data_IF_298304150866
#
_entry.id   IF_298304150866
#
_cell.length_a   1.000
_cell.length_b   1.000
_cell.length_c   1.000
_cell.angle_alpha   90.00
_cell.angle_beta   90.00
_cell.angle_gamma   90.00
#
_symmetry.space_group_name_H-M   'P 1'
#
loop_
_entity.id
_entity.type
_entity.pdbx_description
1 polymer ?
#
# COMPACT_ATOMS: atom_id res chain seq x y z
N UNK A 1 -27.87 -33.41 -22.42
CA UNK A 1 -27.38 -33.58 -20.78
C UNK A 1 -25.44 -32.97 -20.48
N UNK A 2 -25.36 -31.79 -20.26
CA UNK A 2 -24.44 -31.02 -19.87
C UNK A 2 -24.72 -30.33 -18.95
N UNK A 3 -25.01 -30.61 -17.16
CA UNK A 3 -25.21 -29.66 -15.98
C UNK A 3 -24.14 -30.25 -15.01
N UNK A 4 -23.39 -30.07 -14.73
CA UNK A 4 -22.99 -30.18 -13.32
C UNK A 4 -21.42 -30.51 -13.05
N UNK A 5 -20.66 -29.73 -13.32
CA UNK A 5 -19.53 -29.16 -13.04
C UNK A 5 -18.90 -28.05 -12.61
N UNK A 6 -19.70 -27.17 -12.28
CA UNK A 6 -19.52 -25.63 -11.45
C UNK A 6 -20.00 -25.34 -9.81
N UNK A 7 -20.28 -26.63 -9.38
CA UNK A 7 -21.26 -26.72 -8.16
C UNK A 7 -20.32 -27.01 -6.83
N UNK A 8 -19.04 -27.63 -7.31
CA UNK A 8 -18.16 -28.22 -6.39
C UNK A 8 -16.31 -27.37 -5.81
N UNK A 9 -16.65 -25.96 -6.50
CA UNK A 9 -15.42 -25.45 -6.03
C UNK A 9 -16.04 -24.01 -4.98
N UNK A 10 -16.94 -24.00 -4.28
CA UNK A 10 -17.95 -23.08 -3.66
C UNK A 10 -17.65 -23.47 -1.85
N UNK A 11 -17.81 -25.26 -1.94
CA UNK A 11 -17.68 -25.99 -0.41
C UNK A 11 -16.60 -25.94 0.02
N UNK A 12 -15.46 -25.51 -0.04
CA UNK A 12 -14.19 -25.48 0.85
C UNK A 12 -14.01 -24.60 1.31
N UNK A 13 -14.75 -23.59 1.26
CA UNK A 13 -14.52 -22.40 2.44
C UNK A 13 -15.30 -22.03 3.29
N UNK A 14 -16.15 -23.04 3.66
CA UNK A 14 -17.58 -23.11 4.44
C UNK A 14 -17.33 -24.06 5.39
N UNK A 15 -16.44 -24.90 5.18
CA UNK A 15 -16.55 -25.81 6.27
C UNK A 15 -15.53 -26.25 7.67
N UNK A 16 -15.28 -24.54 8.04
CA UNK A 16 -14.30 -24.42 9.47
C UNK A 16 -14.86 -23.55 10.39
N UNK A 17 -16.57 -23.80 10.57
CA UNK A 17 -17.09 -23.53 11.55
C UNK A 17 -18.02 -23.68 12.08
N UNK A 18 -17.20 -24.91 12.76
CA UNK A 18 -19.10 -25.82 13.90
C UNK A 18 -17.97 -25.29 15.27
N UNK A 19 -18.87 -23.95 15.96
CA UNK A 19 -18.68 -24.14 17.82
C UNK A 19 -19.17 -24.80 18.15
N UNK A 20 -18.60 -26.14 19.02
CA UNK A 20 -19.46 -26.82 20.04
C UNK A 20 -19.44 -26.08 21.10
N UNK A 21 -20.83 -25.53 21.77
CA UNK A 21 -21.32 -25.50 22.70
C UNK A 21 -21.02 -26.25 23.84
N UNK A 22 -20.24 -26.04 25.11
CA UNK A 22 -20.69 -26.31 26.12
C UNK A 22 -19.07 -26.65 27.33
N UNK A 23 -19.53 -25.57 27.99
CA UNK A 23 -19.24 -25.43 29.52
C UNK A 23 -19.14 -24.63 30.63
N UNK A 24 -20.15 -24.32 31.32
CA UNK A 24 -19.98 -23.78 32.14
C UNK A 24 -18.98 -22.89 33.19
N UNK A 25 -18.48 -21.60 33.76
CA UNK A 25 -17.50 -21.02 34.58
C UNK A 25 -17.26 -22.00 35.49
N UNK A 26 -16.10 -21.95 35.56
CA UNK A 26 -15.20 -22.24 37.65
C UNK A 26 -14.29 -20.94 37.49
N UNK A 27 -14.83 -20.18 38.66
CA UNK A 27 -13.93 -19.34 39.03
C UNK A 27 -12.88 -19.33 39.96
N UNK A 28 -11.52 -18.37 40.10
CA UNK A 28 -10.69 -18.19 41.34
C UNK A 28 -9.26 -19.35 40.86
N UNK A 29 -8.40 -19.07 40.46
CA UNK A 29 -7.26 -18.32 41.36
C UNK A 29 -5.96 -17.56 40.91
N UNK A 30 -5.40 -16.33 40.86
CA UNK A 30 -4.20 -15.43 40.90
C UNK A 30 -3.32 -16.46 42.01
N UNK A 31 -2.40 -16.57 41.55
CA UNK A 31 -1.14 -16.87 42.10
C UNK A 31 -0.16 -16.53 41.02
N UNK A 32 0.80 -15.18 41.92
CA UNK A 32 1.89 -14.97 41.44
C UNK A 32 3.10 -15.25 41.93
N UNK A 33 3.90 -15.69 40.78
CA UNK A 33 5.26 -16.59 40.97
C UNK A 33 6.55 -15.75 39.88
N UNK A 34 7.60 -15.34 40.95
CA UNK A 34 8.55 -15.12 40.75
C UNK A 34 9.79 -15.43 39.32
N UNK A 35 10.26 -14.55 38.93
CA UNK A 35 11.53 -14.96 37.98
C UNK A 35 12.32 -15.64 38.63
N UNK A 36 12.88 -16.57 37.77
CA UNK A 36 14.35 -17.27 37.92
C UNK A 36 14.89 -17.20 36.36
N UNK A 37 15.98 -16.35 35.95
CA UNK A 37 17.04 -16.79 34.94
C UNK A 37 17.80 -17.76 35.23
N UNK A 38 17.89 -18.77 33.96
CA UNK A 38 18.87 -19.41 34.19
C UNK A 38 20.03 -19.79 32.93
N UNK A 39 21.27 -18.94 33.08
CA UNK A 39 22.18 -19.23 31.69
C UNK A 39 22.62 -20.86 31.50
N UNK A 40 22.82 -21.11 30.73
CA UNK A 40 23.19 -22.76 30.35
C UNK A 40 24.29 -22.09 29.17
N UNK A 41 25.93 -22.00 29.74
CA UNK A 41 27.22 -21.83 29.30
C UNK A 41 27.35 -23.21 28.50
N UNK A 42 27.87 -23.75 27.11
CA UNK A 42 28.28 -24.10 26.68
C UNK A 42 29.09 -23.69 25.63
N UNK A 43 30.59 -23.57 25.41
CA UNK A 43 31.03 -23.17 24.76
C UNK A 43 32.20 -24.10 23.96
N UNK A 44 32.22 -24.35 22.34
CA UNK A 44 33.82 -24.80 21.75
C UNK A 44 33.99 -24.03 20.90
N UNK A 45 35.06 -24.05 20.79
CA UNK A 45 35.96 -22.95 20.33
C UNK A 45 36.28 -22.76 18.45
N UNK A 46 36.43 -21.52 18.01
CA UNK A 46 37.24 -20.58 16.94
C UNK A 46 37.51 -21.75 16.16
N UNK A 47 37.52 -21.74 14.73
CA UNK A 47 38.63 -21.70 13.60
C UNK A 47 38.29 -20.63 13.24
N UNK A 48 39.61 -19.21 13.00
CA UNK A 48 39.64 -18.65 12.01
C UNK A 48 40.21 -18.50 11.06
N UNK A 49 39.31 -17.96 9.85
CA UNK A 49 40.72 -17.66 8.58
C UNK A 49 39.97 -16.58 8.66
N UNK A 50 41.37 -15.30 8.12
CA UNK A 50 41.35 -14.36 7.60
C UNK A 50 41.06 -13.61 6.01
N UNK A 51 40.35 -12.41 6.17
CA UNK A 51 40.35 -12.00 4.88
C UNK A 51 40.03 -9.75 5.68
N UNK A 52 41.06 -8.76 5.85
CA UNK A 52 40.52 -7.80 5.80
C UNK A 52 40.59 -7.15 4.76
N UNK A 53 39.29 -6.66 4.61
CA UNK A 53 39.46 -5.39 3.49
C UNK A 53 39.05 -4.20 4.50
N UNK A 54 39.90 -2.99 4.72
CA UNK A 54 40.10 -1.75 4.95
C UNK A 54 39.71 -1.01 3.75
N UNK A 55 38.50 -0.58 3.88
CA UNK A 55 38.28 1.10 3.49
C UNK A 55 38.85 1.95 3.88
N UNK A 56 40.12 2.90 2.80
CA UNK A 56 40.37 3.66 3.51
C UNK A 56 39.57 5.14 2.65
N UNK A 57 39.32 5.85 3.91
CA UNK A 57 38.02 7.19 3.48
C UNK A 57 39.42 8.18 3.63
N UNK A 58 39.78 8.86 3.12
CA UNK A 58 40.13 10.20 3.55
C UNK A 58 39.57 11.73 4.31
N UNK A 59 39.65 11.99 5.33
CA UNK A 59 39.38 13.13 5.94
C UNK A 59 40.06 14.30 5.55
N UNK A 60 39.51 15.33 5.41
CA UNK A 60 39.96 16.57 4.83
C UNK A 60 38.97 17.57 6.31
N UNK A 61 40.33 17.84 7.08
CA UNK A 61 39.84 18.70 8.19
C UNK A 61 40.13 20.28 7.78
N UNK A 62 39.27 21.30 7.81
CA UNK A 62 38.94 22.62 8.04
C UNK A 62 38.75 22.79 9.66
N UNK A 63 39.65 23.51 10.19
CA UNK A 63 38.97 24.36 11.80
C UNK A 63 39.08 25.66 11.33
N UNK A 64 38.14 26.38 12.02
CA UNK A 64 37.89 27.56 12.11
C UNK A 64 36.31 28.32 12.91
N UNK A 65 36.44 28.46 14.19
CA UNK A 65 35.45 28.74 14.86
C UNK A 65 34.90 30.22 14.69
N UNK A 66 33.94 30.39 15.26
CA UNK A 66 33.30 31.15 16.34
C UNK A 66 32.12 31.02 16.93
N UNK A 67 31.64 31.59 17.92
CA UNK A 67 30.49 31.46 19.06
C UNK A 67 29.01 32.18 18.11
N UNK A 68 28.29 31.93 18.69
CA UNK A 68 27.04 32.51 19.55
C UNK A 68 25.96 32.14 19.32
N UNK A 69 24.90 31.25 20.56
CA UNK A 69 23.41 31.62 20.50
C UNK A 69 22.29 31.84 19.71
N UNK A 70 21.71 31.04 20.00
CA UNK A 70 20.26 31.45 19.32
C UNK A 70 19.22 30.34 18.94
N UNK A 71 18.37 29.82 19.91
CA UNK A 71 17.11 29.33 19.03
C UNK A 71 16.23 29.60 17.73
N UNK A 72 15.85 28.28 17.23
CA UNK A 72 14.98 28.22 16.44
C UNK A 72 14.52 27.30 15.26
N UNK A 73 13.30 26.86 15.67
CA UNK A 73 12.46 26.27 15.13
C UNK A 73 12.89 26.89 13.30
N UNK A 74 13.08 25.96 12.16
CA UNK A 74 13.38 26.22 11.02
C UNK A 74 11.65 26.06 10.19
N UNK A 75 11.13 26.60 10.47
CA UNK A 75 9.90 26.17 9.38
C UNK A 75 10.60 26.84 7.76
N UNK A 76 10.34 25.65 7.08
CA UNK A 76 10.71 26.10 5.84
C UNK A 76 9.48 26.43 5.57
N UNK A 77 9.96 27.35 4.71
CA UNK A 77 8.74 28.94 3.93
C UNK A 77 7.81 28.16 2.92
N UNK A 78 6.94 28.29 3.27
CA UNK A 78 5.85 27.77 2.36
C UNK A 78 6.11 28.65 0.83
N UNK A 79 6.19 28.87 -0.10
CA UNK A 79 6.47 29.09 -1.41
C UNK A 79 5.15 29.60 -1.56
N UNK A 80 4.27 30.53 -1.64
CA UNK A 80 2.80 31.07 -2.01
C UNK A 80 2.21 30.58 -3.23
N UNK A 81 1.35 29.25 -2.88
CA UNK A 81 0.81 28.40 -3.65
C UNK A 81 -0.64 29.50 -3.40
N UNK A 82 -1.33 29.44 -4.35
CA UNK A 82 -2.69 30.04 -4.97
C UNK A 82 -3.76 29.01 -4.86
N UNK A 83 -4.41 29.20 -4.05
CA UNK A 83 -5.95 28.03 -4.03
C UNK A 83 -6.63 28.38 -5.14
N UNK A 84 -7.19 27.98 -5.82
CA UNK A 84 -8.49 28.52 -6.98
C UNK A 84 -9.37 27.42 -6.51
N UNK A 85 -10.43 27.71 -5.64
CA UNK A 85 -11.82 27.19 -5.82
C UNK A 85 -12.38 27.26 -6.70
N UNK A 86 -11.93 26.85 -7.79
CA UNK A 86 -12.93 26.97 -8.86
C UNK A 86 -13.83 25.22 -8.85
N UNK A 87 -14.97 25.28 -8.44
CA UNK A 87 -15.89 23.79 -8.61
C UNK A 87 -16.20 23.84 -10.61
N UNK A 88 -15.57 24.73 -10.81
CA UNK A 88 -15.34 23.80 -12.72
C UNK A 88 -14.28 23.74 -13.02
N UNK A 89 -12.69 23.14 -12.37
CA UNK A 89 -12.04 22.76 -12.40
C UNK A 89 -11.18 21.25 -12.59
N UNK A 90 -12.59 20.78 -11.95
CA UNK A 90 -12.73 18.92 -12.01
C UNK A 90 -12.90 18.33 -13.13
N UNK A 91 -13.66 19.08 -13.74
CA UNK A 91 -13.85 18.25 -15.26
C UNK A 91 -12.57 18.62 -16.58
N UNK A 92 -12.98 17.55 -16.94
CA UNK A 92 -11.84 17.63 -18.63
C UNK A 92 -11.05 16.59 -18.73
N UNK A 93 -10.71 15.58 -19.48
CA UNK A 93 -9.84 14.89 -19.95
C UNK A 93 -8.38 15.43 -20.12
N UNK A 94 -7.20 14.12 -19.92
CA UNK A 94 -5.93 14.63 -20.08
C UNK A 94 -4.79 15.29 -18.24
N UNK A 95 -4.01 15.13 -18.12
CA UNK A 95 -3.30 15.32 -17.72
C UNK A 95 -2.82 14.12 -16.70
N UNK A 96 -1.63 14.07 -16.13
CA UNK A 96 -1.12 12.99 -15.63
C UNK A 96 -2.19 12.91 -13.92
N UNK A 97 -2.64 11.56 -14.28
CA UNK A 97 -3.16 10.93 -13.01
C UNK A 97 -2.53 10.49 -12.30
N UNK A 98 -2.60 10.33 -10.56
CA UNK A 98 -1.61 9.54 -9.95
C UNK A 98 -2.64 9.32 -8.86
N UNK A 99 -2.15 8.13 -8.19
CA UNK A 99 -3.37 7.37 -7.31
C UNK A 99 -2.37 6.53 -5.91
N UNK A 100 -3.02 6.69 -5.07
CA UNK A 100 -2.49 6.12 -3.59
C UNK A 100 -3.20 5.69 -2.26
N UNK A 101 -2.97 4.37 -2.24
CA UNK A 101 -3.85 3.48 -0.52
C UNK A 101 -3.00 4.56 0.47
N UNK A 102 -3.22 4.79 1.13
CA UNK A 102 -2.82 5.61 2.24
C UNK A 102 -3.18 4.90 3.68
N UNK A 103 -1.74 4.14 4.77
CA UNK A 103 -2.20 3.40 5.46
C UNK A 103 -1.04 4.49 6.70
N UNK A 104 -1.87 4.12 8.04
CA UNK A 104 -0.88 4.21 8.91
C UNK A 104 0.37 3.51 9.36
N UNK A 105 -0.10 2.07 8.70
CA UNK A 105 1.07 0.90 8.89
C UNK A 105 2.70 1.26 7.97
N UNK A 106 1.68 2.63 7.45
CA UNK A 106 3.38 3.02 6.35
C UNK A 106 3.67 4.31 6.86
N UNK A 107 3.40 4.85 8.01
CA UNK A 107 3.84 5.70 8.37
C UNK A 107 5.88 5.63 8.73
N UNK A 108 6.39 6.43 9.18
CA UNK A 108 7.67 6.53 9.41
C UNK A 108 7.79 7.33 10.86
N UNK A 109 7.73 6.21 11.88
CA UNK A 109 7.99 6.84 13.01
C UNK A 109 9.39 7.76 13.43
N UNK A 110 9.87 8.75 13.49
CA UNK A 110 11.33 9.76 14.00
C UNK A 110 10.92 10.00 15.76
N UNK A 111 11.93 9.16 16.64
CA UNK A 111 12.63 9.00 17.96
C UNK A 111 12.35 10.48 18.65
N UNK A 112 11.22 10.51 19.32
CA UNK A 112 10.84 11.81 20.04
C UNK A 112 9.90 12.88 19.14
N UNK A 113 9.83 12.49 18.06
CA UNK A 113 8.70 12.84 17.16
C UNK A 113 7.30 12.97 17.37
N UNK A 114 6.21 13.99 16.87
CA UNK A 114 5.21 13.67 17.44
C UNK A 114 3.97 12.36 17.10
N UNK A 115 2.98 11.93 17.23
CA UNK A 115 2.85 10.44 16.68
C UNK A 115 2.48 10.26 15.74
N UNK A 116 2.46 8.96 14.96
CA UNK A 116 2.54 8.87 13.92
C UNK A 116 1.75 7.24 13.66
N UNK A 117 0.74 7.32 12.56
CA UNK A 117 0.39 5.73 12.06
C UNK A 117 -1.00 4.97 12.68
N UNK A 118 -1.70 5.95 12.43
CA UNK A 118 -3.38 5.56 12.98
C UNK A 118 -3.28 4.43 12.56
N UNK A 119 -3.54 3.30 13.28
CA UNK A 119 -3.74 1.85 13.15
C UNK A 119 -4.95 1.18 12.92
N UNK A 120 -6.18 1.88 12.47
CA UNK A 120 -7.64 2.29 12.11
C UNK A 120 -7.61 3.34 10.95
N UNK A 121 -6.78 4.03 10.73
CA UNK A 121 -6.73 4.88 9.54
C UNK A 121 -6.30 4.32 8.17
N UNK A 122 -7.60 4.79 7.17
CA UNK A 122 -7.01 4.56 5.85
C UNK A 122 -7.66 5.73 4.91
N UNK A 123 -7.00 6.24 3.96
CA UNK A 123 -7.58 6.47 3.22
C UNK A 123 -6.98 6.60 1.18
N UNK A 124 -7.62 6.72 0.10
CA UNK A 124 -7.29 6.76 -1.18
C UNK A 124 -7.33 8.00 -1.56
N UNK A 125 -6.94 8.61 -2.27
CA UNK A 125 -5.78 9.80 -2.50
C UNK A 125 -5.78 9.45 -4.55
N UNK A 126 -6.63 10.31 -4.87
CA UNK A 126 -6.15 10.75 -6.59
C UNK A 126 -5.75 12.29 -7.05
N UNK A 127 -4.93 12.47 -7.33
CA UNK A 127 -3.96 13.36 -7.63
C UNK A 127 -3.75 14.14 -9.25
N UNK A 128 -4.27 14.97 -9.77
CA UNK A 128 -3.96 14.95 -11.52
C UNK A 128 -3.48 16.49 -11.76
N UNK A 129 -2.13 16.39 -12.35
CA UNK A 129 -1.35 17.19 -12.32
C UNK A 129 -1.95 17.50 -13.86
N UNK A 130 -2.11 19.10 -14.73
CA UNK A 130 -2.33 19.48 -15.67
C UNK A 130 -1.89 20.81 -15.61
N UNK A 131 -0.75 21.16 -16.50
CA UNK A 131 0.09 22.66 -16.64
C UNK A 131 0.35 22.58 -14.94
N UNK A 132 0.14 23.93 -14.89
CA UNK A 132 0.67 24.19 -13.41
C UNK A 132 -0.72 23.82 -12.07
N UNK A 133 -1.91 23.03 -12.69
CA UNK A 133 -2.77 22.97 -11.73
C UNK A 133 -2.60 21.47 -11.45
N UNK A 134 -2.70 21.82 -9.81
CA UNK A 134 -2.41 20.09 -9.28
C UNK A 134 -4.36 20.14 -8.70
N UNK A 135 -4.51 19.48 -8.59
CA UNK A 135 -6.14 18.80 -8.37
C UNK A 135 -5.83 17.17 -7.41
N UNK A 136 -6.97 17.42 -6.22
CA UNK A 136 -6.60 16.46 -5.41
C UNK A 136 -7.92 16.29 -5.16
N UNK A 137 -8.28 14.67 -4.99
CA UNK A 137 -9.54 14.04 -4.44
C UNK A 137 -9.09 13.06 -3.43
N UNK A 138 -9.57 13.20 -2.48
CA UNK A 138 -9.26 12.37 -1.10
C UNK A 138 -10.28 12.10 -0.38
N UNK A 139 -10.42 10.48 -0.06
CA UNK A 139 -11.69 9.86 0.70
C UNK A 139 -10.95 9.39 2.26
N UNK A 140 -11.20 9.58 3.02
CA UNK A 140 -10.55 8.90 4.54
C UNK A 140 -11.72 8.02 4.88
N UNK A 141 -11.35 7.26 6.15
CA UNK A 141 -12.16 6.17 6.73
C UNK A 141 -10.97 5.97 7.69
N UNK A 142 -12.18 5.31 9.50
CA UNK A 142 -11.33 5.20 10.50
C UNK A 142 -10.33 5.86 11.29
N UNK A 143 -10.11 7.28 10.86
CA UNK A 143 -9.45 7.98 11.42
C UNK A 143 -10.08 9.71 11.55
N UNK A 144 -9.42 10.28 12.64
CA UNK A 144 -10.13 11.53 12.97
C UNK A 144 -10.04 12.87 11.39
N UNK A 145 -10.79 13.94 12.21
CA UNK A 145 -10.41 14.75 10.83
C UNK A 145 -9.28 15.21 10.42
N UNK A 146 -9.15 15.21 9.27
CA UNK A 146 -7.92 15.92 8.48
C UNK A 146 -7.47 17.33 9.17
N UNK A 147 -6.37 17.62 9.56
CA UNK A 147 -5.81 19.02 9.65
C UNK A 147 -4.82 19.56 8.76
N UNK A 148 -4.14 18.29 7.96
CA UNK A 148 -3.10 18.63 7.32
C UNK A 148 -3.20 17.66 5.98
N UNK A 149 -2.81 18.22 4.92
CA UNK A 149 -2.78 17.12 3.64
C UNK A 149 -1.76 17.71 2.58
N UNK A 150 -1.10 16.40 2.67
CA UNK A 150 0.69 17.12 1.75
C UNK A 150 0.89 15.81 0.89
N UNK A 151 1.56 16.32 -0.58
CA UNK A 151 2.77 15.84 -0.86
C UNK A 151 4.20 15.92 -0.76
N UNK A 152 4.71 15.05 -0.06
CA UNK A 152 6.39 15.10 0.27
C UNK A 152 7.30 14.29 -0.71
N UNK A 153 8.43 14.97 -0.83
CA UNK A 153 9.21 13.82 -1.84
C UNK A 153 10.30 13.12 -0.70
N UNK A 154 9.82 11.81 -1.20
CA UNK A 154 10.98 10.99 -0.41
C UNK A 154 10.32 9.46 -0.85
N UNK A 155 11.69 8.70 -0.95
CA UNK A 155 11.58 7.22 -1.07
C UNK A 155 10.38 6.53 -0.11
N UNK A 156 10.15 5.23 -0.24
CA UNK A 156 9.43 4.62 0.31
C UNK A 156 10.67 4.03 1.69
N UNK A 157 9.90 4.12 2.94
CA UNK A 157 10.82 3.83 3.75
C UNK A 157 11.27 5.07 4.34
N UNK A 158 11.72 6.27 4.08
CA UNK A 158 12.24 7.20 4.30
C UNK A 158 11.21 8.51 4.46
N UNK A 159 11.40 9.79 5.30
CA UNK A 159 11.21 10.83 5.56
C UNK A 159 11.64 12.02 4.61
N UNK A 160 10.55 12.67 3.96
CA UNK A 160 10.53 13.25 3.08
C UNK A 160 9.95 15.17 3.59
N UNK A 161 10.78 16.11 2.87
CA UNK A 161 10.02 17.49 2.86
C UNK A 161 8.72 17.83 2.17
N UNK A 162 8.19 18.07 2.87
CA UNK A 162 6.32 18.76 2.01
C UNK A 162 7.46 19.92 0.73
N UNK A 163 6.09 19.09 -0.52
CA UNK A 163 6.41 19.91 -1.67
C UNK A 163 5.10 20.47 -1.90
N UNK A 164 4.12 19.74 -1.85
CA UNK A 164 3.04 20.77 -1.96
C UNK A 164 1.89 20.11 -0.59
N UNK A 165 1.22 21.32 -0.99
CA UNK A 165 0.63 21.65 0.34
C UNK A 165 -0.88 21.97 0.25
N UNK A 166 -1.99 21.19 0.55
CA UNK A 166 -2.92 21.36 -0.16
C UNK A 166 -4.23 21.57 1.33
N UNK A 167 -3.57 22.01 2.70
CA UNK A 167 -4.21 22.25 3.88
C UNK A 167 -5.15 23.36 3.78
N UNK A 168 -4.66 24.20 2.85
CA UNK A 168 -6.22 24.96 2.77
C UNK A 168 -7.45 24.55 2.26
N UNK A 169 -7.12 23.81 1.46
CA UNK A 169 -8.14 22.64 0.93
C UNK A 169 -9.21 22.12 1.92
N UNK A 170 -8.81 22.19 3.32
CA UNK A 170 -9.17 21.51 4.30
C UNK A 170 -10.83 22.24 4.87
N UNK A 171 -10.69 23.50 4.89
CA UNK A 171 -11.88 24.43 4.77
C UNK A 171 -12.83 23.49 3.81
N UNK A 172 -13.01 22.96 2.54
CA UNK A 172 -13.94 22.82 1.59
C UNK A 172 -13.90 20.99 1.92
N UNK A 173 -13.81 20.44 3.05
CA UNK A 173 -14.55 19.31 3.49
C UNK A 173 -15.76 19.23 3.59
N UNK A 174 -16.56 17.94 3.25
CA UNK A 174 -17.79 17.28 3.20
C UNK A 174 -17.54 15.93 3.91
N UNK A 175 -18.50 15.81 4.77
CA UNK A 175 -18.36 14.35 5.33
C UNK A 175 -16.63 13.82 5.41
N UNK A 176 -16.51 12.68 4.89
CA UNK A 176 -15.26 11.72 4.99
C UNK A 176 -14.40 12.30 3.55
N UNK A 177 -14.55 13.43 2.56
CA UNK A 177 -13.65 13.38 1.70
C UNK A 177 -13.74 15.19 1.52
N UNK A 178 -12.34 15.38 0.48
CA UNK A 178 -12.15 16.94 0.01
C UNK A 178 -11.74 16.46 -1.07
N UNK A 179 -12.24 17.70 -2.13
CA UNK A 179 -11.88 17.58 -3.38
C UNK A 179 -11.28 19.30 -3.93
N UNK A 180 -10.74 19.64 -4.49
CA UNK A 180 -10.13 20.73 -4.76
C UNK A 180 -8.88 20.43 -5.56
N UNK A 181 -9.01 22.24 -6.25
CA UNK A 181 -7.82 22.46 -7.34
C UNK A 181 -6.63 23.25 -6.68
N UNK A 182 -4.97 23.64 -6.65
CA UNK A 182 -4.56 24.84 -6.38
C UNK A 182 -3.87 24.86 -7.74
N UNK A 183 -2.68 25.76 -7.42
CA UNK A 183 -1.69 26.42 -8.79
C UNK A 183 -0.47 26.03 -7.82
N UNK A 184 0.50 25.05 -8.65
CA UNK A 184 2.15 24.90 -7.74
C UNK A 184 2.85 25.99 -9.48
N UNK A 185 4.00 26.88 -8.64
CA UNK A 185 4.33 27.39 -9.64
C UNK A 185 5.77 26.40 -9.87
N UNK A 186 6.26 25.94 -9.21
CA UNK A 186 7.24 25.09 -9.81
C UNK A 186 6.95 23.52 -10.75
N UNK A 187 7.78 23.94 -11.92
CA UNK A 187 7.40 23.12 -13.30
C UNK A 187 8.04 22.12 -12.64
N UNK A 188 9.45 22.23 -12.53
CA UNK A 188 10.51 21.11 -12.62
C UNK A 188 9.91 20.05 -11.06
N UNK A 189 9.22 20.51 -10.27
CA UNK A 189 8.67 19.69 -8.94
C UNK A 189 7.52 18.90 -9.99
N UNK A 190 6.48 19.57 -11.00
CA UNK A 190 5.79 19.04 -11.69
C UNK A 190 6.11 18.09 -12.93
N UNK A 191 7.19 18.27 -12.88
CA UNK A 191 7.64 17.19 -13.89
C UNK A 191 8.31 16.16 -13.20
N UNK A 192 9.10 15.73 -12.12
CA UNK A 192 9.59 15.56 -11.14
C UNK A 192 8.45 14.06 -10.61
N UNK A 193 7.32 14.45 -10.27
CA UNK A 193 5.83 13.82 -9.60
C UNK A 193 5.45 13.45 -11.07
N UNK A 194 5.38 13.82 -11.95
CA UNK A 194 4.69 12.96 -12.96
C UNK A 194 5.68 11.64 -13.86
N UNK A 195 7.42 12.01 -13.57
CA UNK A 195 8.02 11.17 -14.56
C UNK A 195 8.52 9.88 -13.54
N UNK A 196 8.60 10.32 -11.56
CA UNK A 196 8.88 9.33 -10.80
C UNK A 196 7.89 9.58 -10.12
N UNK A 197 6.62 9.51 -9.76
CA UNK A 197 5.65 9.63 -8.88
C UNK A 197 6.19 8.34 -7.63
N UNK A 198 6.75 7.30 -7.81
CA UNK A 198 7.76 6.40 -6.71
C UNK A 198 8.17 7.20 -5.90
N UNK A 199 9.07 8.35 -6.27
CA UNK A 199 10.05 9.48 -4.97
C UNK A 199 8.54 10.27 -4.27
N UNK A 200 7.93 10.26 -4.26
CA UNK A 200 6.90 11.00 -3.66
C UNK A 200 5.62 10.21 -2.89
N UNK A 201 5.06 10.61 -1.84
CA UNK A 201 4.03 10.08 -1.21
C UNK A 201 3.03 11.52 -0.39
N UNK A 202 1.71 10.79 -0.52
CA UNK A 202 0.74 11.52 0.13
C UNK A 202 0.89 11.31 1.67
N UNK A 203 0.67 12.58 2.47
CA UNK A 203 0.16 12.11 3.90
C UNK A 203 -0.98 13.00 4.29
N UNK A 204 -1.87 12.35 5.32
CA UNK A 204 -2.65 13.02 5.72
C UNK A 204 -2.71 12.79 7.60
N UNK A 205 -2.69 14.36 8.28
CA UNK A 205 -2.72 14.21 9.69
C UNK A 205 -4.11 14.75 9.95
N UNK A 206 -3.90 14.15 11.36
CA UNK A 206 -5.06 14.49 12.58
C UNK A 206 -4.46 15.46 13.26
N UNK A 207 -5.68 15.61 14.38
CA UNK A 207 -5.40 16.20 15.72
C UNK A 207 -4.53 14.77 16.70
N UNK A 208 -5.10 13.95 16.74
CA UNK A 208 -4.50 12.56 17.25
C UNK A 208 -3.01 12.25 16.84
N UNK A 209 -2.72 12.11 15.46
CA UNK A 209 -1.73 12.23 14.42
C UNK A 209 -0.86 13.27 13.94
N UNK A 210 -0.48 14.15 14.59
CA UNK A 210 0.47 15.48 13.94
C UNK A 210 1.65 14.87 13.16
N UNK A 211 2.46 13.92 13.55
CA UNK A 211 3.29 13.54 12.38
C UNK A 211 2.77 12.98 11.26
N UNK A 212 1.60 12.67 11.03
CA UNK A 212 0.93 11.55 9.85
C UNK A 212 0.23 10.48 10.30
N UNK A 213 -0.85 10.58 10.15
CA UNK A 213 -2.10 9.80 10.38
C UNK A 213 -2.00 8.68 9.38
N UNK A 214 -1.93 8.60 8.38
CA UNK A 214 -1.86 7.72 6.93
C UNK A 214 -1.00 8.35 6.45
N UNK A 215 -0.21 7.69 5.09
CA UNK A 215 0.93 7.68 4.30
C UNK A 215 0.63 6.50 2.98
N UNK A 216 0.88 7.02 1.94
CA UNK A 216 1.54 6.00 0.90
C UNK A 216 2.27 6.75 -0.28
N UNK A 217 2.89 5.74 -0.95
CA UNK A 217 3.79 6.55 -2.33
C UNK A 217 2.62 6.14 -3.12
N UNK A 218 2.75 7.33 -4.12
CA UNK A 218 2.65 8.15 -5.44
C UNK A 218 2.78 6.56 -6.53
N UNK A 219 1.79 6.33 -6.74
CA UNK A 219 1.46 5.47 -8.27
C UNK A 219 0.43 6.10 -9.33
N UNK A 220 1.07 5.87 -10.72
CA UNK A 220 0.61 6.33 -12.24
C UNK A 220 -0.75 5.83 -12.34
N UNK A 221 -1.52 6.39 -12.58
CA UNK A 221 -2.82 5.77 -13.06
C UNK A 221 -2.75 5.73 -14.81
N UNK A 222 -2.83 4.95 -15.39
CA UNK A 222 -2.50 4.64 -17.07
C UNK A 222 -3.77 4.58 -17.90
N UNK A 223 -4.86 4.37 -17.52
CA UNK A 223 -6.51 4.13 -18.09
C UNK A 223 -7.47 5.66 -18.22
N UNK A 224 -8.04 5.28 -19.31
CA UNK A 224 -8.62 6.73 -18.77
C UNK A 224 -9.45 7.10 -17.77
N UNK A 225 -9.04 8.95 -17.33
CA UNK A 225 -10.03 8.76 -15.79
C UNK A 225 -10.28 10.14 -16.18
N UNK A 226 -11.72 10.22 -15.48
CA UNK A 226 -12.29 11.23 -15.39
C UNK A 226 -12.37 11.84 -13.58
N UNK A 227 -11.66 13.00 -13.51
CA UNK A 227 -11.11 13.16 -12.47
C UNK A 227 -12.51 13.59 -11.62
N UNK A 228 -13.42 13.62 -12.11
CA UNK A 228 -15.32 14.27 -11.67
C UNK A 228 -15.63 12.74 -10.73
N UNK A 229 -14.89 11.74 -11.32
CA UNK A 229 -15.64 10.18 -10.99
C UNK A 229 -14.53 10.27 -9.90
N UNK A 230 -13.49 10.70 -9.55
CA UNK A 230 -12.49 10.45 -8.27
C UNK A 230 -13.02 9.39 -7.15
N UNK A 231 -14.07 9.92 -6.60
CA UNK A 231 -14.90 9.61 -5.68
C UNK A 231 -15.28 8.33 -5.28
N UNK A 232 -15.63 7.62 -7.02
CA UNK A 232 -16.38 6.59 -7.35
C UNK A 232 -15.60 5.18 -7.46
N UNK A 233 -14.30 5.69 -7.38
CA UNK A 233 -12.96 4.58 -6.81
C UNK A 233 -12.87 4.31 -5.66
N UNK A 234 -12.93 3.16 -5.24
CA UNK A 234 -12.81 2.30 -3.94
C UNK A 234 -11.11 1.56 -3.95
N UNK A 235 -11.25 1.61 -2.37
CA UNK A 235 -9.80 0.87 -2.24
C UNK A 235 -10.14 -0.71 -1.33
N UNK A 236 -9.96 -1.96 -1.64
CA UNK A 236 -10.34 -2.47 -0.74
C UNK A 236 -8.83 -4.04 -0.28
N UNK A 237 -9.03 -3.88 1.17
CA UNK A 237 -7.84 -4.45 1.44
C UNK A 237 -8.08 -5.93 1.86
N UNK A 238 -6.48 -7.02 1.56
CA UNK A 238 -6.96 -7.86 1.53
C UNK A 238 -6.96 -8.21 3.36
N UNK A 239 -8.31 -9.17 3.93
CA UNK A 239 -7.93 -9.41 4.90
C UNK A 239 -7.65 -10.77 5.34
N UNK A 240 -8.12 -11.93 4.34
CA UNK A 240 -7.08 -13.19 4.77
C UNK A 240 -6.89 -13.16 3.18
N UNK A 241 -5.56 -13.86 3.02
CA UNK A 241 -4.50 -13.59 1.78
C UNK A 241 -3.90 -14.71 1.83
N UNK A 242 -3.36 -15.75 1.11
CA UNK A 242 -2.51 -16.23 0.38
C UNK A 242 -2.00 -16.31 -1.16
N UNK A 243 -0.70 -16.16 -1.23
CA UNK A 243 0.12 -16.25 -2.32
C UNK A 243 0.36 -17.79 -2.42
N UNK A 244 0.16 -18.73 -3.99
CA UNK A 244 0.15 -20.16 -3.60
C UNK A 244 0.73 -20.58 -4.80
N UNK A 245 2.03 -21.24 -3.92
CA UNK A 245 3.43 -21.64 -5.37
C UNK A 245 2.82 -23.25 -5.05
N UNK A 246 3.65 -23.73 -6.24
CA UNK A 246 3.91 -25.17 -7.00
C UNK A 246 5.68 -24.71 -7.06
N UNK A 247 6.22 -26.12 -6.43
CA UNK A 247 7.32 -26.60 -6.97
C UNK A 247 7.41 -27.25 -8.28
N UNK A 248 7.78 -26.86 -9.37
CA UNK A 248 8.10 -26.89 -10.70
C UNK A 248 9.55 -26.94 -10.84
N UNK A 249 9.71 -28.00 -12.33
CA UNK A 249 10.72 -27.46 -13.03
C UNK A 249 11.53 -26.10 -13.16
N UNK A 250 12.70 -25.57 -12.99
CA UNK A 250 13.29 -24.37 -13.34
C UNK A 250 14.06 -24.21 -14.09
N UNK A 251 13.46 -23.04 -14.74
CA UNK A 251 14.81 -22.64 -16.01
C UNK A 251 16.13 -22.94 -15.15
N UNK A 252 17.51 -23.58 -15.89
CA UNK A 252 18.69 -23.99 -15.13
C UNK A 252 18.45 -24.90 -14.77
N UNK A 253 17.72 -25.94 -14.66
CA UNK A 253 17.58 -27.42 -13.77
C UNK A 253 17.38 -27.30 -12.24
N UNK A 254 16.94 -28.61 -12.09
CA UNK A 254 16.01 -28.76 -10.63
C UNK A 254 15.18 -27.88 -10.30
N UNK A 255 14.39 -28.23 -9.09
CA UNK A 255 12.91 -27.21 -9.03
C UNK A 255 12.55 -26.14 -7.76
N UNK A 256 12.24 -25.49 -8.45
CA UNK A 256 11.88 -23.94 -7.55
C UNK A 256 10.40 -23.84 -7.41
N UNK A 257 10.11 -22.82 -6.60
CA UNK A 257 8.66 -22.18 -6.54
C UNK A 257 8.12 -21.35 -7.60
N UNK A 258 7.29 -21.86 -8.11
CA UNK A 258 6.60 -21.07 -9.26
C UNK A 258 5.15 -20.81 -8.93
N UNK A 259 4.69 -19.61 -9.35
CA UNK A 259 3.11 -18.93 -8.90
C UNK A 259 2.15 -20.17 -9.12
N UNK A 260 1.40 -20.82 -8.45
CA UNK A 260 0.35 -21.28 -8.87
C UNK A 260 -0.87 -20.52 -8.88
N UNK A 261 -1.58 -20.18 -7.92
CA UNK A 261 -2.37 -19.02 -7.80
C UNK A 261 -2.26 -17.96 -6.79
N UNK A 262 -3.73 -17.29 -6.16
CA UNK A 262 -3.57 -16.37 -5.21
C UNK A 262 -5.10 -17.01 -4.54
N UNK A 263 -5.24 -16.80 -3.42
CA UNK A 263 -6.43 -17.07 -2.50
C UNK A 263 -6.22 -15.93 -1.25
N UNK A 264 -7.58 -15.42 -1.96
CA UNK A 264 -7.07 -13.97 -0.75
C UNK A 264 -8.95 -13.47 -0.93
N UNK A 265 -9.46 -12.77 0.44
CA UNK A 265 -10.51 -12.24 0.58
C UNK A 265 -10.25 -10.99 0.94
N UNK A 266 -10.61 -10.10 0.18
CA UNK A 266 -11.11 -8.59 0.21
C UNK A 266 -11.95 -7.97 0.82
N UNK A 267 -11.84 -6.83 1.57
CA UNK A 267 -12.94 -5.72 1.82
C UNK A 267 -14.16 -6.09 1.26
N UNK A 268 -15.44 -6.44 1.50
CA UNK A 268 -16.51 -6.03 0.94
C UNK A 268 -17.10 -7.23 -0.12
N UNK A 269 -16.00 -8.58 0.57
CA UNK A 269 -16.23 -9.98 0.47
C UNK A 269 -15.93 -9.88 -1.24
N UNK A 270 -15.20 -9.06 -1.65
CA UNK A 270 -14.23 -9.30 -2.92
C UNK A 270 -13.15 -10.89 -2.96
N UNK A 271 -13.95 -11.60 -3.61
CA UNK A 271 -12.68 -12.94 -3.97
C UNK A 271 -11.60 -12.66 -5.02
N UNK A 272 -10.85 -12.81 -4.58
CA UNK A 272 -9.92 -12.89 -5.51
C UNK A 272 -8.80 -14.12 -5.57
N UNK A 273 -9.08 -14.71 -6.86
CA UNK A 273 -7.88 -16.37 -7.68
C UNK A 273 -7.29 -15.87 -8.75
N UNK A 274 -6.91 -16.50 -8.98
CA UNK A 274 -6.98 -16.77 -10.91
C UNK A 274 -7.80 -17.83 -11.16
N UNK A 275 -8.56 -17.34 -12.71
CA UNK A 275 -9.56 -17.47 -13.35
C UNK A 275 -9.16 -19.08 -13.48
N UNK A 276 -7.92 -19.73 -13.24
CA UNK A 276 -7.65 -21.44 -13.06
C UNK A 276 -6.25 -21.40 -12.37
N UNK A 277 -5.73 -22.49 -11.05
CA UNK A 277 -4.91 -22.56 -11.13
C UNK A 277 -3.66 -22.28 -12.57
N UNK A 278 -2.45 -22.07 -12.27
CA UNK A 278 -1.57 -22.44 -13.44
C UNK A 278 -1.59 -21.04 -14.55
N UNK A 279 -3.01 -20.27 -14.48
CA UNK A 279 -3.06 -19.48 -15.59
C UNK A 279 -2.27 -18.11 -15.49
N UNK A 280 -2.27 -17.96 -14.57
CA UNK A 280 -1.41 -16.61 -13.80
C UNK A 280 -2.20 -15.49 -14.35
N UNK A 281 -3.71 -15.40 -15.05
CA UNK A 281 -5.05 -14.88 -14.86
C UNK A 281 -5.16 -14.46 -13.73
N UNK A 282 -5.18 -12.96 -12.82
CA UNK A 282 -5.89 -12.50 -11.85
C UNK A 282 -7.10 -12.39 -12.31
N UNK A 283 -8.10 -12.80 -11.51
CA UNK A 283 -9.55 -12.49 -11.27
C UNK A 283 -9.84 -11.92 -10.15
N UNK A 284 -11.02 -10.88 -9.78
CA UNK A 284 -11.99 -10.58 -8.80
C UNK A 284 -13.05 -10.58 -8.64
N UNK A 285 -13.76 -11.36 -7.88
CA UNK A 285 -15.36 -11.11 -8.04
C UNK A 285 -16.21 -10.86 -6.51
N UNK A 286 -17.12 -9.95 -6.66
CA UNK A 286 -18.37 -9.35 -5.50
C UNK A 286 -19.32 -9.84 -5.52
N UNK A 287 -19.84 -10.08 -4.45
CA UNK A 287 -21.20 -10.48 -4.33
C UNK A 287 -22.09 -10.51 -4.87
N UNK A 288 -22.07 -9.07 -5.65
CA UNK A 288 -23.20 -8.68 -6.66
C UNK A 288 -23.04 -9.87 -7.98
N UNK A 289 -22.10 -10.05 -8.15
CA UNK A 289 -21.38 -10.92 -9.43
C UNK A 289 -21.06 -10.22 -10.43
N UNK A 290 -20.62 -8.52 -10.24
CA UNK A 290 -19.70 -8.28 -11.25
C UNK A 290 -18.21 -8.96 -11.26
N UNK A 291 -17.22 -9.09 -11.61
CA UNK A 291 -15.86 -9.15 -11.88
C UNK A 291 -15.02 -8.54 -12.64
N UNK A 292 -13.94 -9.06 -12.63
CA UNK A 292 -12.83 -8.26 -13.38
C UNK A 292 -11.74 -9.71 -13.80
N UNK A 293 -10.78 -9.69 -14.38
CA UNK A 293 -9.49 -10.41 -14.76
C UNK A 293 -8.75 -9.05 -14.87
N UNK A 294 -7.37 -9.24 -14.55
CA UNK A 294 -6.25 -8.41 -14.54
C UNK A 294 -4.99 -8.84 -15.78
N UNK A 295 -4.77 -8.01 -16.41
CA UNK A 295 -3.06 -8.24 -16.98
C UNK A 295 -2.32 -7.30 -16.07
N UNK A 296 -1.27 -7.42 -16.33
CA UNK A 296 -0.10 -6.54 -15.64
C UNK A 296 0.51 -5.59 -16.97
N UNK A 297 -0.01 -4.37 -16.58
CA UNK A 297 0.78 -3.01 -17.13
C UNK A 297 2.06 -3.08 -16.84
N UNK A 298 2.66 -3.16 -15.50
CA UNK A 298 4.01 -2.98 -14.89
C UNK A 298 3.94 -3.27 -13.45
N UNK A 299 5.37 -3.43 -13.23
CA UNK A 299 5.84 -3.93 -11.48
C UNK A 299 6.38 -3.36 -11.03
N UNK A 300 6.36 -2.97 -9.56
CA UNK A 300 7.08 -1.92 -9.11
C UNK A 300 7.62 -3.13 -7.84
N UNK A 301 9.06 -3.13 -7.46
CA UNK A 301 9.39 -3.79 -6.29
C UNK A 301 9.68 -3.29 -5.20
N UNK A 302 9.12 -4.42 -4.31
CA UNK A 302 8.62 -4.08 -2.65
C UNK A 302 9.66 -4.35 -1.76
N UNK A 303 10.39 -4.01 -1.82
CA UNK A 303 11.81 -5.20 -1.24
C UNK A 303 11.60 -6.82 -1.97
N UNK A 304 12.78 -7.43 -0.62
CA UNK A 304 13.08 -8.79 -1.03
C UNK A 304 12.08 -9.70 -0.19
N UNK A 305 11.61 -9.19 0.77
CA UNK A 305 10.22 -9.38 1.67
C UNK A 305 8.73 -9.69 1.33
N UNK A 306 8.37 -8.52 0.37
CA UNK A 306 7.31 -8.43 -0.43
C UNK A 306 7.04 -8.57 -1.87
N UNK A 307 6.34 -9.38 -2.13
CA UNK A 307 5.66 -9.83 -3.41
C UNK A 307 5.80 -7.88 -3.67
N UNK A 308 5.89 -7.88 -5.49
CA UNK A 308 6.05 -6.62 -6.21
C UNK A 308 4.30 -5.92 -6.15
N UNK A 309 4.54 -4.56 -6.06
CA UNK A 309 3.28 -3.82 -6.27
C UNK A 309 2.92 -3.73 -7.74
N UNK A 310 1.56 -4.00 -8.13
CA UNK A 310 1.21 -4.22 -9.55
C UNK A 310 0.30 -3.26 -10.06
N UNK A 311 0.58 -2.85 -11.28
CA UNK A 311 -0.42 -2.26 -11.95
C UNK A 311 -1.04 -2.96 -13.21
N UNK A 312 -2.87 -3.16 -13.03
CA UNK A 312 -3.26 -4.07 -13.96
C UNK A 312 -3.87 -3.57 -14.71
N UNK A 313 -4.12 -3.70 -15.83
CA UNK A 313 -5.40 -3.26 -16.99
C UNK A 313 -6.66 -4.57 -16.67
N UNK A 314 -7.72 -3.58 -16.29
CA UNK A 314 -8.98 -4.71 -15.74
C UNK A 314 -9.67 -5.06 -17.44
N UNK A 315 -10.14 -6.46 -17.16
CA UNK A 315 -11.14 -6.49 -18.31
C UNK A 315 -12.45 -6.80 -17.68
N UNK A 316 -13.69 -6.30 -17.82
CA UNK A 316 -14.90 -6.93 -17.34
C UNK A 316 -14.73 -8.70 -17.66
N UNK A 317 -15.00 -9.19 -16.52
CA UNK A 317 -15.98 -11.10 -16.78
C UNK A 317 -16.87 -11.06 -16.26
N UNK A 318 -17.24 -10.65 -15.24
CA UNK A 318 -18.58 -10.57 -15.15
C UNK A 318 -19.79 -9.66 -15.42
N UNK A 319 -21.02 -9.84 -14.11
CA UNK A 319 -21.89 -8.64 -14.68
C UNK A 319 -21.61 -7.65 -15.46
N UNK A 320 -22.29 -6.69 -15.95
CA UNK A 320 -22.50 -6.00 -16.78
C UNK A 320 -22.49 -3.93 -15.68
N UNK A 321 -23.07 -4.99 -14.60
CA UNK A 321 -23.53 -3.27 -13.47
C UNK A 321 -23.04 -4.37 -12.03
N UNK A 322 -22.47 -3.22 -11.29
CA UNK A 322 -22.52 -3.90 -9.69
C UNK A 322 -21.13 -2.83 -9.40
N UNK A 323 -20.62 -3.34 -8.24
CA UNK A 323 -19.09 -3.26 -7.42
C UNK A 323 -18.13 -2.65 -8.67
N UNK A 324 -17.42 -3.95 -9.50
CA UNK A 324 -16.82 -4.15 -10.16
C UNK A 324 -16.41 -4.06 -11.98
N UNK A 325 -17.88 -3.40 -11.80
CA UNK A 325 -18.23 -3.48 -13.34
C UNK A 325 -17.64 -2.40 -14.47
N UNK A 326 -17.56 -1.22 -13.92
CA UNK A 326 -17.09 -0.68 -14.66
C UNK A 326 -15.03 -0.05 -14.32
N UNK A 327 -14.58 -1.28 -13.75
CA UNK A 327 -13.21 -0.94 -13.41
C UNK A 327 -12.69 -1.53 -14.53
N UNK A 328 -11.63 -0.17 -14.56
CA UNK A 328 -10.66 -0.53 -16.23
C UNK A 328 -8.69 -0.91 -15.89
N UNK A 329 -8.94 -0.60 -14.12
CA UNK A 329 -7.36 -0.40 -13.90
C UNK A 329 -7.22 -0.99 -12.97
N UNK A 330 -6.51 -1.26 -12.18
CA UNK A 330 -6.25 -2.40 -10.38
C UNK A 330 -5.12 -2.08 -10.01
N UNK A 331 -4.55 -1.10 -9.29
CA UNK A 331 -3.73 -0.94 -8.23
C UNK A 331 -3.50 -2.07 -7.43
N UNK A 332 -2.45 -3.12 -6.94
CA UNK A 332 -1.99 -3.69 -5.70
C UNK A 332 -1.02 -2.91 -5.30
N UNK A 333 -1.17 -2.59 -4.38
CA UNK A 333 -0.49 -1.39 -3.51
C UNK A 333 -0.08 -2.08 -2.25
N UNK A 334 0.84 -1.25 -1.13
CA UNK A 334 1.07 -1.49 0.12
C UNK A 334 1.31 -2.92 0.49
N UNK A 335 2.00 -3.61 -0.35
CA UNK A 335 2.29 -5.23 -0.15
C UNK A 335 2.93 -5.70 0.90
N UNK A 336 2.64 -6.48 1.73
CA UNK A 336 3.42 -7.74 2.82
C UNK A 336 3.60 -8.58 2.67
N UNK A 337 4.92 -9.01 2.54
CA UNK A 337 5.08 -10.92 2.65
C UNK A 337 4.70 -11.56 1.03
N UNK A 338 4.15 -12.36 1.25
CA UNK A 338 3.75 -13.67 -0.03
C UNK A 338 4.82 -13.46 -0.61
N UNK A 339 5.97 -13.53 -0.93
CA UNK A 339 7.27 -14.39 -1.53
C UNK A 339 7.35 -15.74 -1.60
N UNK A 340 7.83 -16.03 -2.86
CA UNK A 340 8.00 -17.17 -2.79
C UNK A 340 9.29 -18.21 -1.86
N UNK A 341 8.37 -19.30 -1.28
CA UNK A 341 9.77 -19.59 -0.43
C UNK A 341 11.08 -19.94 -1.55
N UNK A 342 12.52 -19.73 -0.59
CA UNK A 342 13.64 -19.98 -1.34
C UNK A 342 14.10 -21.23 -1.21
N UNK A 343 15.34 -21.65 -1.70
CA UNK A 343 15.48 -23.13 -1.56
C UNK A 343 15.18 -23.76 -2.69
N UNK A 344 15.74 -24.79 -2.82
CA UNK A 344 15.01 -26.12 -3.58
C UNK A 344 13.86 -26.95 -2.86
N UNK A 345 12.72 -27.37 -3.57
CA UNK A 345 11.75 -28.42 -3.34
C UNK A 345 11.52 -29.19 -3.44
N UNK A 346 10.56 -30.27 -3.20
CA UNK A 346 10.40 -31.68 -3.66
C UNK A 346 9.21 -30.96 -4.64
N UNK A 347 9.38 -31.79 -5.72
CA UNK A 347 8.77 -31.63 -7.15
C UNK A 347 7.12 -31.88 -6.65
N UNK A 348 5.75 -31.11 -7.17
CA UNK A 348 4.58 -30.92 -6.74
C UNK A 348 3.85 -30.46 -5.99
N UNK A 349 5.04 -30.32 -4.19
CA UNK A 349 5.13 -29.76 -3.37
C UNK A 349 3.41 -28.18 -3.57
N UNK A 350 2.70 -28.19 -3.16
CA UNK A 350 2.23 -26.88 -2.79
C UNK A 350 2.08 -25.93 -1.36
N UNK A 351 2.61 -24.77 -1.83
CA UNK A 351 2.35 -24.12 -0.20
C UNK A 351 1.99 -22.88 -0.44
N UNK A 352 1.19 -22.24 0.45
CA UNK A 352 0.31 -21.08 0.23
C UNK A 352 1.18 -20.02 1.52
N UNK A 353 2.27 -18.81 0.83
CA UNK A 353 2.55 -18.19 1.60
C UNK A 353 1.22 -16.93 1.89
N UNK A 354 1.44 -16.31 3.57
CA UNK A 354 0.51 -14.96 3.96
C UNK A 354 0.99 -13.82 3.06
N UNK A 355 0.42 -12.96 2.41
CA UNK A 355 0.45 -11.59 2.09
C UNK A 355 -0.74 -10.75 2.51
N UNK A 356 -0.50 -9.74 2.61
CA UNK A 356 -1.07 -8.01 2.54
C UNK A 356 -1.06 -7.79 1.55
N UNK A 357 -2.10 -6.80 0.98
CA UNK A 357 -2.01 -5.69 0.00
C UNK A 357 -3.56 -4.95 0.37
N UNK A 358 -3.28 -3.61 -0.03
CA UNK A 358 -4.47 -2.81 -0.70
C UNK A 358 -4.54 -2.70 -2.57
N UNK A 359 -6.05 -3.17 -2.51
CA UNK A 359 -6.61 -3.13 -4.20
C UNK A 359 -7.29 -1.57 -4.47
N UNK A 360 -6.48 -1.14 -4.96
CA UNK A 360 -7.40 0.05 -5.55
C UNK A 360 -8.24 -0.28 -7.00
N UNK A 361 -9.33 -0.30 -7.18
CA UNK A 361 -9.99 -0.08 -8.46
C UNK A 361 -10.48 0.82 -9.29
N UNK A 362 -9.94 1.28 -9.97
CA UNK A 362 -9.93 2.11 -10.77
C UNK A 362 -10.99 2.16 -11.79
N UNK A 363 -12.19 2.60 -11.70
CA UNK A 363 -13.35 3.00 -12.64
C UNK A 363 -13.00 3.80 -13.73
N UNK A 364 -14.05 3.56 -14.71
CA UNK A 364 -13.97 5.05 -16.39
C UNK A 364 -14.89 5.59 -15.76
#
# INVERSE_FOLDING_TARGET
MESNATFNAMSDIASDVTIKASETPRAFRAVSGTRRKSLIMTGVAVAAAAGVAAAVIPAVAASGGHHADGSGMSHSTHGDQAVVTQSGVLGGSGGTILATSLRGANEIPVKGGPAVGDKDGAALEFVKVKGDKVSVAVTWRGTGRPTMLHIHQGAKGTNGGVKIDFTKLLGAIKGHHVVGTMKVKDAALLERLKNDPGAFYANLHTAEFPGGAVRGQLHKVTGSFDFRDALDNFQASVVKGKQIYECKPAEGGGYAFAQRDVAALLGGDIVHTFVKPNSGTPQWVAPDRSAVTGAVISKTPNGDKNIAELDLKATQSGKHRGLLADTQEILRLNTVGGVAPAGSCSPGTIVGVPYRADYVFVQR
#
